data_IF_760329310987
#
_entry.id   IF_760329310987
#
_cell.length_a   1.000
_cell.length_b   1.000
_cell.length_c   1.000
_cell.angle_alpha   90.00
_cell.angle_beta   90.00
_cell.angle_gamma   90.00
#
_symmetry.space_group_name_H-M   'P 1'
#
loop_
_entity.id
_entity.type
_entity.pdbx_description
1 polymer ?
#
# COMPACT_ATOMS: atom_id res chain seq x y z
N UNK A 1 23.67 4.54 11.88
CA UNK A 1 22.16 5.31 11.70
C UNK A 1 22.18 4.88 9.77
N UNK A 2 21.30 3.88 9.10
CA UNK A 2 21.67 3.53 7.41
C UNK A 2 20.15 4.01 7.31
N UNK A 3 19.98 5.17 6.64
CA UNK A 3 18.75 5.37 6.04
C UNK A 3 19.40 5.21 4.63
N UNK A 4 18.39 4.44 3.94
CA UNK A 4 18.56 4.55 1.98
C UNK A 4 17.43 5.00 1.74
N UNK A 5 17.32 5.42 -0.27
CA UNK A 5 16.21 5.43 -0.62
C UNK A 5 16.87 4.65 -2.07
N UNK A 6 15.14 3.87 -2.36
CA UNK A 6 15.22 3.11 -3.27
C UNK A 6 14.38 4.34 -4.27
N UNK A 7 14.88 5.02 -6.09
CA UNK A 7 13.99 5.74 -6.63
C UNK A 7 13.02 5.14 -7.40
N UNK A 8 12.84 4.06 -7.44
CA UNK A 8 11.87 2.40 -8.20
C UNK A 8 12.09 1.40 -7.37
N UNK A 9 11.13 0.58 -7.01
CA UNK A 9 10.78 -1.05 -6.49
C UNK A 9 10.92 -1.81 -7.72
N UNK A 10 11.02 -1.15 -8.51
CA UNK A 10 12.14 -2.06 -9.77
C UNK A 10 13.37 -2.67 -9.75
N UNK A 11 13.42 -3.87 -9.67
CA UNK A 11 15.10 -4.23 -8.98
C UNK A 11 15.03 -4.25 -7.48
N UNK A 12 14.18 -4.06 -6.90
CA UNK A 12 14.83 -4.74 -5.14
C UNK A 12 14.67 -5.85 -5.74
N UNK A 13 15.84 -6.45 -4.87
CA UNK A 13 15.55 -8.02 -4.51
C UNK A 13 15.48 -8.08 -2.94
N UNK A 14 15.11 -9.40 -2.69
CA UNK A 14 14.84 -9.83 -1.35
C UNK A 14 15.53 -9.26 -0.07
N UNK A 15 17.06 -9.78 -0.47
CA UNK A 15 18.39 -9.13 0.09
C UNK A 15 18.07 -6.97 0.01
N UNK A 16 17.43 -6.61 -0.13
CA UNK A 16 17.67 -5.49 -0.42
C UNK A 16 16.59 -4.85 0.57
N UNK A 17 15.42 -5.82 1.26
CA UNK A 17 14.63 -5.63 2.31
C UNK A 17 14.57 -6.23 3.49
N UNK A 18 15.03 -7.36 3.60
CA UNK A 18 15.40 -8.41 4.30
C UNK A 18 15.97 -7.63 5.52
N UNK A 19 15.39 -7.86 6.98
CA UNK A 19 14.97 -7.44 8.27
C UNK A 19 15.48 -5.64 8.50
N UNK A 20 15.16 -5.03 7.26
CA UNK A 20 14.81 -3.76 7.45
C UNK A 20 13.50 -3.19 8.01
N UNK A 21 13.09 -1.88 8.59
CA UNK A 21 12.33 -1.48 8.15
C UNK A 21 12.06 -0.69 6.98
N UNK A 22 10.80 -0.95 6.14
CA UNK A 22 11.05 -0.28 5.02
C UNK A 22 9.31 0.76 4.60
N UNK A 23 9.63 1.87 4.65
CA UNK A 23 8.43 3.07 4.13
C UNK A 23 8.46 3.24 2.36
N UNK A 24 7.11 2.38 2.30
CA UNK A 24 6.42 2.58 0.91
C UNK A 24 5.61 3.97 0.79
N UNK A 25 6.41 4.65 -0.93
CA UNK A 25 5.89 6.04 -0.72
C UNK A 25 5.78 5.79 -2.36
N UNK A 26 4.19 6.42 -2.71
CA UNK A 26 3.37 6.33 -4.01
C UNK A 26 2.37 7.57 -3.68
N UNK A 27 2.70 8.48 -3.27
CA UNK A 27 1.91 9.78 -3.11
C UNK A 27 1.06 10.19 -4.11
N UNK A 28 0.94 9.66 -5.41
CA UNK A 28 0.49 9.94 -6.55
C UNK A 28 0.10 8.60 -6.95
N UNK A 29 -0.91 7.57 -6.88
CA UNK A 29 -2.29 8.28 -5.46
C UNK A 29 -1.86 7.08 -4.45
N UNK A 30 -1.08 5.47 -4.76
CA UNK A 30 -1.85 4.57 -4.08
C UNK A 30 -1.66 4.27 -2.43
N UNK A 31 -0.42 5.23 -2.13
CA UNK A 31 -0.37 5.24 -0.59
C UNK A 31 -1.07 6.12 0.32
N UNK A 32 -1.12 7.08 -1.05
CA UNK A 32 -2.37 8.63 -0.20
C UNK A 32 -3.82 7.95 -0.12
N UNK A 33 -4.28 6.79 -1.41
CA UNK A 33 -5.46 6.40 -1.18
C UNK A 33 -5.84 5.67 0.13
N UNK A 34 -4.61 4.45 0.11
CA UNK A 34 -4.70 3.42 1.11
C UNK A 34 -4.75 4.25 2.53
N UNK A 35 -3.99 5.34 2.79
CA UNK A 35 -4.30 5.84 4.27
C UNK A 35 -5.57 6.63 4.52
N UNK A 36 -6.25 6.93 3.20
CA UNK A 36 -7.42 7.71 3.49
C UNK A 36 -8.56 6.60 3.39
N UNK A 37 -8.62 5.36 2.92
CA UNK A 37 -9.22 4.32 3.07
C UNK A 37 -9.23 3.91 4.40
N UNK A 38 -7.91 3.79 5.16
CA UNK A 38 -7.71 2.76 6.50
C UNK A 38 -8.66 3.57 7.67
N UNK A 39 -8.17 5.34 7.42
CA UNK A 39 -8.59 6.74 8.09
C UNK A 39 -10.09 6.57 8.50
N UNK A 40 -10.86 6.11 6.92
CA UNK A 40 -12.05 6.12 7.08
C UNK A 40 -12.74 4.50 7.42
N UNK A 41 -11.78 4.04 7.87
CA UNK A 41 -12.83 2.64 8.63
C UNK A 41 -12.73 1.23 7.94
N UNK A 42 -11.95 1.71 6.26
CA UNK A 42 -11.60 0.36 5.78
C UNK A 42 -10.92 -0.78 6.97
N UNK A 43 -11.08 -2.18 7.32
CA UNK A 43 -10.93 -3.05 7.61
C UNK A 43 -9.65 -4.04 7.15
N UNK A 44 -9.73 -3.60 6.09
CA UNK A 44 -7.75 -4.07 5.29
C UNK A 44 -7.96 -3.54 4.15
N UNK A 45 -6.44 -3.77 3.76
CA UNK A 45 -6.57 -3.34 1.99
C UNK A 45 -5.39 -4.37 1.81
N UNK A 46 -5.59 -5.36 0.92
CA UNK A 46 -5.01 -6.34 0.05
C UNK A 46 -4.63 -6.25 -1.17
N UNK A 47 -3.17 -6.39 -1.37
CA UNK A 47 -2.38 -5.77 -2.62
C UNK A 47 -2.18 -7.14 -3.62
N UNK A 48 -2.28 -6.81 -4.78
CA UNK A 48 -2.10 -7.28 -6.04
C UNK A 48 -1.46 -7.08 -6.81
N UNK A 49 -0.22 -7.73 -7.95
CA UNK A 49 0.30 -7.32 -8.77
C UNK A 49 -0.28 -6.66 -10.07
N UNK A 50 -1.82 -8.07 -10.43
CA UNK A 50 -2.10 -7.84 -11.45
C UNK A 50 -4.00 -8.28 -11.37
N UNK A 51 -4.26 -7.57 -12.72
CA UNK A 51 -6.12 -7.39 -12.02
C UNK A 51 -6.67 -8.77 -12.22
N UNK A 52 -6.17 -9.83 -12.87
CA UNK A 52 -6.70 -11.08 -12.59
C UNK A 52 -6.64 -11.59 -11.16
N UNK A 53 -5.47 -11.57 -10.55
CA UNK A 53 -4.81 -11.29 -8.92
C UNK A 53 -5.68 -11.26 -8.26
N UNK A 54 -5.92 -9.36 -8.54
CA UNK A 54 -7.38 -8.88 -7.56
C UNK A 54 -8.24 -9.56 -7.91
N UNK A 55 -9.08 -10.01 -8.79
CA UNK A 55 -10.22 -10.32 -8.88
C UNK A 55 -10.29 -12.18 -8.25
N UNK A 56 -9.31 -12.91 -8.38
CA UNK A 56 -9.01 -13.91 -8.21
C UNK A 56 -8.92 -14.04 -6.37
N UNK A 57 -8.35 -13.38 -5.63
CA UNK A 57 -8.22 -12.74 -4.55
C UNK A 57 -9.46 -12.79 -3.77
N UNK A 58 -10.41 -11.37 -4.43
CA UNK A 58 -11.73 -11.00 -4.27
C UNK A 58 -12.60 -12.30 -4.07
N UNK A 59 -12.49 -13.14 -4.84
CA UNK A 59 -13.60 -14.25 -4.97
C UNK A 59 -12.86 -15.30 -3.61
N UNK A 60 -11.59 -15.45 -3.58
CA UNK A 60 -11.78 -16.58 -2.00
C UNK A 60 -11.91 -15.80 -0.82
N UNK A 61 -12.49 -14.82 -1.17
CA UNK A 61 -13.24 -14.03 0.32
C UNK A 61 -14.19 -13.85 0.52
N UNK A 62 -14.72 -13.41 1.81
CA UNK A 62 -16.20 -13.28 2.12
C UNK A 62 -16.63 -12.36 1.07
N UNK A 63 -17.62 -12.09 0.15
CA UNK A 63 -18.11 -11.66 -0.61
C UNK A 63 -19.02 -10.16 -0.44
N UNK A 64 -19.53 -10.17 0.74
CA UNK A 64 -20.42 -9.25 1.78
C UNK A 64 -19.91 -8.08 1.32
N UNK A 65 -18.11 -8.22 2.07
CA UNK A 65 -17.49 -7.25 2.56
C UNK A 65 -16.15 -6.27 1.97
N UNK A 66 -16.24 -7.15 0.73
CA UNK A 66 -14.88 -7.33 -0.51
C UNK A 66 -15.42 -6.17 -1.38
N UNK A 67 -14.48 -5.31 -1.49
CA UNK A 67 -14.51 -4.12 -2.43
C UNK A 67 -13.00 -4.73 -3.58
N UNK A 68 -13.19 -4.55 -4.84
CA UNK A 68 -12.36 -4.34 -5.77
C UNK A 68 -11.59 -3.26 -5.73
N UNK A 69 -10.80 -2.28 -6.36
CA UNK A 69 -10.71 -0.99 -6.13
C UNK A 69 -9.06 -1.25 -7.33
N UNK A 70 -8.66 -0.05 -7.70
CA UNK A 70 -7.80 0.28 -8.42
C UNK A 70 -7.59 1.39 -9.99
N UNK A 71 -6.55 1.12 -10.46
CA UNK A 71 -6.25 1.26 -11.24
C UNK A 71 -5.59 0.92 -12.57
N UNK A 72 -5.18 1.44 -13.80
CA UNK A 72 -3.97 1.14 -14.70
C UNK A 72 -3.88 2.32 -15.34
N UNK A 73 -2.83 3.21 -15.41
CA UNK A 73 -2.32 4.13 -16.23
C UNK A 73 -2.93 5.63 -16.10
N UNK A 74 -3.68 5.08 -14.57
CA UNK A 74 -4.16 6.28 -14.39
C UNK A 74 -5.44 6.25 -14.39
N UNK A 75 -6.17 5.71 -14.78
CA UNK A 75 -7.44 5.08 -14.70
C UNK A 75 -8.50 4.04 -14.14
N UNK A 76 -9.84 3.87 -13.80
CA UNK A 76 -10.32 2.98 -13.31
C UNK A 76 -10.24 1.72 -13.45
N UNK A 77 -10.59 0.73 -13.36
CA UNK A 77 -10.59 -0.41 -14.20
C UNK A 77 -11.98 -0.96 -14.15
N UNK A 78 -12.41 -1.09 -15.58
CA UNK A 78 -13.66 -1.57 -15.68
C UNK A 78 -14.11 -2.86 -14.58
N UNK A 79 -15.36 -2.61 -14.26
CA UNK A 79 -15.85 -3.40 -13.39
C UNK A 79 -15.43 -3.84 -12.02
N UNK A 80 -14.58 -3.35 -11.44
CA UNK A 80 -14.16 -2.59 -10.31
C UNK A 80 -14.96 -2.05 -9.29
N UNK A 81 -15.10 -1.71 -7.93
CA UNK A 81 -16.38 -0.82 -7.45
C UNK A 81 -15.49 0.75 -7.25
N UNK A 82 -14.20 0.53 -7.06
CA UNK A 82 -14.07 1.82 -6.63
C UNK A 82 -12.34 2.51 -7.68
N UNK A 83 -12.16 3.25 -8.22
CA UNK A 83 -10.60 3.61 -8.59
C UNK A 83 -9.67 3.99 -7.64
N UNK A 84 -8.36 4.63 -8.08
CA UNK A 84 -7.49 4.84 -7.14
C UNK A 84 -7.58 6.26 -6.98
N UNK A 85 -8.51 7.42 -6.24
CA UNK A 85 -8.83 8.49 -6.03
C UNK A 85 -9.38 8.29 -4.25
N UNK A 86 -8.10 8.97 -3.70
CA UNK A 86 -8.51 8.94 -2.02
C UNK A 86 -9.30 10.09 -1.80
N UNK A 87 -10.32 11.06 -2.53
CA UNK A 87 -11.61 11.15 -2.00
C UNK A 87 -12.58 10.15 -2.42
N UNK A 88 -12.85 9.27 -3.54
CA UNK A 88 -13.33 8.10 -3.31
C UNK A 88 -13.94 7.15 -2.02
N UNK A 89 -13.00 7.17 -1.35
CA UNK A 89 -12.62 6.74 -0.14
C UNK A 89 -13.59 6.86 1.35
N UNK A 90 -14.56 7.40 0.96
CA UNK A 90 -15.69 7.89 2.07
C UNK A 90 -16.04 6.98 3.07
N UNK A 91 -16.40 7.11 4.09
CA UNK A 91 -16.53 5.88 5.32
C UNK A 91 -18.07 5.53 5.28
N UNK A 92 -19.07 5.93 4.12
CA UNK A 92 -20.08 5.03 3.79
C UNK A 92 -19.45 3.97 3.09
N UNK A 93 -18.50 4.15 2.23
CA UNK A 93 -17.78 3.56 0.81
C UNK A 93 -17.00 1.99 1.93
N UNK A 94 -16.12 2.35 2.32
CA UNK A 94 -15.60 1.67 2.54
C UNK A 94 -15.56 1.00 3.93
N UNK A 95 -16.35 2.10 5.02
CA UNK A 95 -16.07 1.61 6.41
C UNK A 95 -16.59 0.15 6.81
N UNK A 96 -16.43 -1.11 7.14
CA UNK A 96 -15.83 -2.54 7.92
C UNK A 96 -15.31 -3.14 6.47
N UNK A 97 -14.84 -2.39 5.36
CA UNK A 97 -15.11 -3.28 3.96
C UNK A 97 -13.21 -3.30 4.07
N UNK A 98 -13.09 -4.84 3.41
CA UNK A 98 -11.65 -5.05 2.77
C UNK A 98 -11.85 -4.89 1.69
N UNK A 99 -10.56 -3.89 1.36
CA UNK A 99 -10.79 -3.74 -0.06
C UNK A 99 -9.56 -4.04 -0.91
N UNK A 100 -9.38 -4.99 -1.81
CA UNK A 100 -8.61 -5.66 -2.17
C UNK A 100 -8.09 -4.47 -3.88
N UNK A 101 -6.51 -4.34 -3.93
CA UNK A 101 -6.20 -3.21 -4.64
C UNK A 101 -5.35 -3.76 -5.26
N UNK A 102 -5.40 -2.87 -6.85
CA UNK A 102 -4.42 -3.15 -7.62
C UNK A 102 -3.69 -1.87 -8.27
N UNK A 103 -2.46 -1.60 -8.51
CA UNK A 103 -2.00 -0.03 -8.90
C UNK A 103 -1.08 -0.54 -10.16
N UNK A 104 -0.72 0.29 -11.17
CA UNK A 104 0.52 0.48 -11.61
C UNK A 104 2.01 0.04 -11.05
N UNK A 105 1.89 1.09 -10.28
CA UNK A 105 3.09 1.16 -9.06
C UNK A 105 3.04 0.80 -7.73
N UNK A 106 2.02 1.63 -7.20
CA UNK A 106 2.42 1.29 -5.31
C UNK A 106 2.13 -0.24 -5.12
N UNK A 107 0.72 -1.09 -5.41
CA UNK A 107 0.51 -2.57 -4.80
C UNK A 107 2.10 -2.87 -5.54
N UNK A 108 3.00 -2.85 -6.15
CA UNK A 108 4.16 -3.37 -6.76
C UNK A 108 5.25 -3.08 -5.97
N UNK A 109 5.14 -1.74 -5.73
CA UNK A 109 6.41 -1.72 -4.60
C UNK A 109 6.25 -2.02 -3.27
N UNK A 110 4.87 -2.26 -2.75
CA UNK A 110 4.05 -2.44 -1.61
C UNK A 110 4.74 -4.62 -1.98
N UNK A 111 4.54 -5.22 -2.52
CA UNK A 111 4.71 -6.48 -3.04
C UNK A 111 6.41 -6.79 -2.72
N UNK A 112 7.40 -6.12 -3.57
CA UNK A 112 8.35 -6.15 -3.32
C UNK A 112 9.26 -5.61 -2.25
N UNK A 113 8.49 -5.54 -1.26
CA UNK A 113 8.73 -5.24 0.08
C UNK A 113 9.12 -6.22 1.30
N UNK A 114 8.30 -7.58 0.30
CA UNK A 114 7.77 -8.57 1.05
C UNK A 114 9.06 -9.37 1.71
N UNK A 115 9.22 -9.41 2.84
CA UNK A 115 10.34 -9.97 4.13
C UNK A 115 10.97 -9.21 4.35
N UNK A 116 10.52 -7.70 4.32
CA UNK A 116 11.18 -6.70 5.28
C UNK A 116 10.65 -6.85 6.95
N UNK A 117 11.45 -6.80 8.07
CA UNK A 117 11.02 -6.45 9.14
C UNK A 117 9.41 -5.88 9.35
N UNK A 118 8.95 -4.34 8.80
CA UNK A 118 7.86 -4.22 9.01
C UNK A 118 7.87 -2.86 7.68
N UNK A 119 6.87 -3.38 6.83
CA UNK A 119 6.71 -1.97 5.69
C UNK A 119 5.68 -1.00 6.27
N UNK A 120 5.71 0.12 5.96
CA UNK A 120 5.24 1.24 6.49
C UNK A 120 4.43 1.95 5.14
N UNK A 121 3.47 2.37 4.84
CA UNK A 121 3.02 2.85 3.76
C UNK A 121 2.96 4.47 4.86
N UNK A 122 3.44 5.44 3.51
CA UNK A 122 3.87 6.49 4.35
C UNK A 122 3.45 7.45 2.80
N UNK A 123 2.82 8.23 2.89
CA UNK A 123 2.26 9.64 2.07
C UNK A 123 2.12 11.03 2.69
N UNK A 124 2.06 12.03 2.44
CA UNK A 124 1.53 13.32 3.07
C UNK A 124 1.12 13.16 3.85
N UNK A 125 -0.10 12.71 3.75
CA UNK A 125 -1.22 13.29 4.77
C UNK A 125 -0.74 12.36 6.22
N UNK A 126 0.38 11.38 6.01
CA UNK A 126 0.25 10.53 7.39
C UNK A 126 2.12 10.98 7.62
N UNK A 127 2.48 11.90 7.21
CA UNK A 127 4.04 11.79 7.07
C UNK A 127 4.33 11.95 8.55
N UNK A 128 3.87 12.72 9.69
CA UNK A 128 4.07 12.48 11.19
C UNK A 128 4.78 11.11 11.77
N UNK A 129 3.83 10.69 11.89
CA UNK A 129 3.46 8.81 12.36
C UNK A 129 4.03 8.08 11.44
N UNK A 130 4.20 8.52 10.05
CA UNK A 130 5.40 7.68 9.39
C UNK A 130 6.46 7.80 9.85
N UNK A 131 7.24 9.14 10.14
CA UNK A 131 8.49 9.32 10.46
C UNK A 131 8.52 9.03 11.50
N UNK A 132 8.07 9.56 12.70
CA UNK A 132 7.95 8.62 13.92
C UNK A 132 8.01 7.05 13.80
N UNK A 133 7.25 6.22 13.12
CA UNK A 133 7.51 4.82 13.06
C UNK A 133 8.92 4.65 12.49
N UNK A 134 9.49 5.05 11.73
CA UNK A 134 10.53 5.37 10.92
C UNK A 134 12.11 5.33 12.31
N UNK A 135 11.84 6.09 12.93
CA UNK A 135 12.72 6.78 13.62
C UNK A 135 12.94 6.02 14.82
N UNK A 136 11.83 5.55 15.20
CA UNK A 136 11.83 4.07 16.21
C UNK A 136 13.00 2.97 15.83
N UNK A 137 12.63 2.70 14.81
CA UNK A 137 13.45 1.78 13.91
C UNK A 137 15.28 1.96 14.00
N UNK A 138 15.47 3.21 13.82
CA UNK A 138 16.48 3.88 13.65
C UNK A 138 17.45 3.76 15.08
N UNK A 139 16.51 3.97 15.74
CA UNK A 139 17.24 3.93 17.56
C UNK A 139 17.10 2.47 18.27
N UNK A 140 16.42 1.59 17.59
CA UNK A 140 16.57 0.02 17.86
C UNK A 140 17.59 -0.45 17.07
N UNK A 141 18.29 0.66 16.33
CA UNK A 141 19.80 0.05 15.32
C UNK A 141 19.70 -0.32 14.18
N UNK A 142 18.47 -0.24 13.19
CA UNK A 142 17.51 -0.92 12.40
C UNK A 142 17.77 -0.31 11.26
N UNK A 143 18.49 -0.62 10.07
CA UNK A 143 18.45 -0.06 8.82
C UNK A 143 16.77 0.16 8.27
N UNK A 144 16.85 1.13 7.80
CA UNK A 144 15.62 1.94 7.24
C UNK A 144 16.04 2.07 5.53
N UNK A 145 15.09 1.64 5.09
CA UNK A 145 14.79 1.85 2.94
C UNK A 145 13.37 2.62 2.86
N UNK A 146 13.15 3.69 2.53
CA UNK A 146 12.28 4.35 1.58
C UNK A 146 12.57 3.90 0.04
N UNK A 147 11.15 3.25 -0.38
CA UNK A 147 10.73 3.18 -1.15
C UNK A 147 9.90 3.62 -2.24
#
# INVERSE_FOLDING_TARGET
>A
MKLSVAFASNGLASADVAGRAVAVVDVLRATTTICAALDHGARAIIVAAEIDDAARLAQSLDRKDVLLMGERGGKAIPGFALGNSPREMTAEVVAGKTLVMTTTNGTRALLATTGAHEVIVAAGVNLTVASERLAMHLAEGREVLIV
#
